data_IF_782679309678
#
_entry.id   IF_782679309678
#
_cell.length_a   1.000
_cell.length_b   1.000
_cell.length_c   1.000
_cell.angle_alpha   90.00
_cell.angle_beta   90.00
_cell.angle_gamma   90.00
#
_symmetry.space_group_name_H-M   'P 1'
#
loop_
_entity.id
_entity.type
_entity.pdbx_description
1 polymer ?
#
# COMPACT_ATOMS: atom_id res chain seq x y z
N UNK A 1 68.10 8.04 -54.59
CA UNK A 1 66.81 8.51 -54.08
C UNK A 1 65.98 7.36 -53.94
N UNK A 2 66.18 7.75 -52.46
CA UNK A 2 65.34 6.62 -51.63
C UNK A 2 63.95 6.81 -51.21
N UNK A 3 62.90 6.06 -51.38
CA UNK A 3 61.53 6.88 -51.30
C UNK A 3 61.23 6.42 -49.94
N UNK A 4 61.37 7.53 -49.38
CA UNK A 4 60.19 6.61 -47.94
C UNK A 4 58.73 6.81 -48.02
N UNK A 5 58.23 5.64 -47.81
CA UNK A 5 56.33 5.64 -47.87
C UNK A 5 55.90 5.55 -46.67
N UNK A 6 55.17 6.74 -45.86
CA UNK A 6 54.47 6.81 -44.67
C UNK A 6 53.34 5.49 -44.02
N UNK A 7 53.70 4.79 -43.66
CA UNK A 7 52.75 3.59 -42.92
C UNK A 7 51.43 4.74 -42.12
N UNK A 8 50.39 4.22 -42.59
CA UNK A 8 49.08 5.28 -41.41
C UNK A 8 49.12 4.22 -41.03
N UNK A 9 49.06 3.72 -39.77
CA UNK A 9 48.48 3.50 -38.73
C UNK A 9 47.04 3.74 -38.45
N UNK A 10 45.73 3.34 -39.23
CA UNK A 10 44.83 3.31 -38.70
C UNK A 10 44.38 3.17 -37.02
N UNK A 11 43.97 3.45 -36.33
CA UNK A 11 43.67 3.22 -34.96
C UNK A 11 42.18 3.23 -35.02
N UNK A 12 41.77 1.74 -34.94
CA UNK A 12 40.40 1.72 -34.72
C UNK A 12 40.03 1.69 -33.35
N UNK A 13 39.29 3.00 -32.94
CA UNK A 13 38.87 2.51 -31.39
C UNK A 13 37.57 1.99 -31.41
N UNK A 14 37.16 1.00 -30.87
CA UNK A 14 36.50 0.25 -30.40
C UNK A 14 35.31 1.10 -29.31
N UNK A 15 34.67 1.83 -29.62
CA UNK A 15 34.01 2.18 -28.58
C UNK A 15 33.39 0.64 -28.10
N UNK A 16 33.60 0.59 -26.97
CA UNK A 16 32.93 -0.34 -25.75
C UNK A 16 31.51 0.79 -25.67
N UNK A 17 30.51 -0.22 -26.15
CA UNK A 17 29.15 0.39 -25.97
C UNK A 17 28.95 -0.24 -24.44
N UNK A 18 29.46 0.66 -23.38
CA UNK A 18 28.98 0.39 -21.83
C UNK A 18 27.30 0.31 -21.50
N UNK A 19 26.42 -0.90 -22.55
CA UNK A 19 25.43 -0.50 -21.54
C UNK A 19 25.45 -0.36 -20.32
N UNK A 20 24.85 0.97 -19.65
CA UNK A 20 24.41 0.91 -18.47
C UNK A 20 23.50 -0.12 -17.92
N UNK A 21 24.38 -0.66 -17.59
CA UNK A 21 23.34 -1.86 -16.11
C UNK A 21 22.16 -0.93 -15.84
N UNK A 22 21.10 -1.23 -15.80
CA UNK A 22 19.96 -0.43 -14.87
C UNK A 22 20.44 -0.52 -13.88
N UNK A 23 20.88 0.34 -12.54
CA UNK A 23 20.95 0.46 -11.44
C UNK A 23 19.78 -0.28 -10.54
N UNK A 24 19.95 -2.00 -10.66
CA UNK A 24 19.18 -2.87 -9.64
C UNK A 24 19.56 -1.81 -8.40
N UNK A 25 18.11 -1.19 -7.83
CA UNK A 25 18.00 -0.75 -7.06
C UNK A 25 18.13 -2.00 -5.66
N UNK A 26 19.45 -1.70 -4.54
CA UNK A 26 19.38 -2.65 -3.80
C UNK A 26 18.51 -2.38 -2.46
N UNK A 27 17.56 -3.42 -2.18
CA UNK A 27 16.64 -3.03 -1.46
C UNK A 27 17.04 -3.99 -0.05
N UNK A 28 17.57 -3.39 1.03
CA UNK A 28 17.80 -4.51 1.94
C UNK A 28 17.12 -5.21 2.06
N UNK A 29 15.57 -5.11 2.57
CA UNK A 29 14.79 -6.22 2.20
C UNK A 29 13.14 -5.59 1.87
N UNK A 30 12.52 -6.71 1.14
CA UNK A 30 11.34 -6.29 0.58
C UNK A 30 10.30 -7.44 1.28
N UNK A 31 9.50 -6.66 1.68
CA UNK A 31 8.25 -7.74 2.55
C UNK A 31 7.22 -7.25 1.57
N UNK A 32 6.50 -8.58 0.82
CA UNK A 32 5.44 -8.94 0.67
C UNK A 32 4.21 -9.79 0.91
N UNK A 33 3.28 -8.96 1.50
CA UNK A 33 1.88 -9.62 2.02
C UNK A 33 0.84 -10.22 1.33
N UNK A 34 0.98 -11.63 1.65
CA UNK A 34 -0.43 -11.97 0.88
C UNK A 34 -1.21 -12.41 2.04
N UNK A 35 -2.49 -11.95 1.75
CA UNK A 35 -4.10 -11.75 2.25
C UNK A 35 -4.49 -13.52 2.65
N UNK A 36 -3.99 -14.37 1.57
CA UNK A 36 -4.78 -15.73 1.79
C UNK A 36 -6.26 -15.71 1.45
N UNK A 37 -6.21 -17.00 1.20
CA UNK A 37 -7.90 -17.26 1.23
C UNK A 37 -8.54 -16.95 2.80
N UNK A 38 -9.54 -16.09 2.33
CA UNK A 38 -11.00 -15.98 4.07
C UNK A 38 -11.48 -17.14 3.97
N UNK A 39 -10.81 -17.48 5.69
CA UNK A 39 -11.32 -18.29 6.52
C UNK A 39 -10.31 -19.77 6.23
N UNK A 40 -9.27 -19.39 5.52
CA UNK A 40 -8.55 -20.63 5.63
C UNK A 40 -7.30 -20.27 5.92
N UNK A 41 -6.48 -19.50 6.65
CA UNK A 41 -5.62 -18.82 7.58
C UNK A 41 -3.99 -19.01 6.83
N UNK A 42 -3.83 -19.32 5.62
CA UNK A 42 -3.08 -19.26 4.62
C UNK A 42 -1.83 -18.19 4.30
N UNK A 43 -2.57 -16.89 4.88
CA UNK A 43 -1.92 -15.60 4.38
C UNK A 43 -0.16 -15.75 4.79
N UNK A 44 0.63 -15.09 3.79
CA UNK A 44 1.77 -15.45 4.22
C UNK A 44 2.73 -14.26 4.15
N UNK A 45 4.28 -14.23 4.10
CA UNK A 45 4.93 -13.14 3.78
C UNK A 45 6.02 -13.71 3.37
N UNK A 46 6.35 -12.81 2.18
CA UNK A 46 7.51 -13.32 1.15
C UNK A 46 8.34 -12.18 1.40
N UNK A 47 9.83 -12.77 1.64
CA UNK A 47 11.15 -11.71 2.32
C UNK A 47 12.07 -12.17 1.08
N UNK A 48 12.26 -10.63 0.17
CA UNK A 48 13.14 -10.43 -0.42
C UNK A 48 14.54 -9.60 -0.31
N UNK A 49 15.35 -10.24 -0.34
CA UNK A 49 16.64 -9.43 -0.52
C UNK A 49 17.44 -9.17 -2.17
N UNK A 50 17.34 -7.89 -2.71
CA UNK A 50 17.57 -7.82 -3.79
C UNK A 50 16.53 -8.55 -4.93
N UNK A 51 16.89 -9.38 -5.72
CA UNK A 51 16.47 -10.54 -6.64
C UNK A 51 15.75 -11.92 -6.08
N UNK A 52 16.53 -11.74 -5.07
CA UNK A 52 16.22 -13.13 -4.38
C UNK A 52 15.09 -13.61 -3.85
N UNK A 53 14.34 -14.48 -3.86
CA UNK A 53 13.41 -14.64 -2.31
C UNK A 53 14.14 -15.50 -1.58
N UNK A 54 14.71 -14.53 0.18
CA UNK A 54 15.27 -15.34 0.95
C UNK A 54 14.04 -15.76 2.19
N UNK A 55 13.18 -16.14 2.43
CA UNK A 55 12.13 -16.71 3.23
C UNK A 55 10.64 -16.49 3.01
N UNK A 56 10.14 -17.71 3.10
CA UNK A 56 8.56 -17.46 3.52
C UNK A 56 7.91 -17.37 4.49
N UNK A 57 7.38 -16.86 5.25
CA UNK A 57 6.97 -16.97 6.61
C UNK A 57 5.27 -17.28 5.92
N UNK A 58 4.67 -18.80 5.73
CA UNK A 58 3.43 -19.29 6.09
C UNK A 58 2.84 -19.26 7.07
N UNK A 59 1.20 -19.36 6.97
CA UNK A 59 0.64 -19.73 7.88
C UNK A 59 0.52 -18.26 8.99
N UNK A 60 0.75 -16.90 8.55
CA UNK A 60 0.67 -15.96 9.58
C UNK A 60 -0.58 -15.94 9.77
N UNK A 61 -1.57 -15.94 9.37
CA UNK A 61 -3.41 -15.85 9.85
C UNK A 61 -3.90 -16.47 8.85
N UNK A 62 -5.49 -15.60 8.57
CA UNK A 62 -6.46 -15.58 8.29
C UNK A 62 -6.75 -13.88 7.94
N UNK A 63 -6.44 -13.57 6.73
CA UNK A 63 -6.27 -12.23 6.44
C UNK A 63 -5.06 -11.74 6.32
N UNK A 64 -4.10 -12.11 5.98
CA UNK A 64 -3.14 -10.85 6.18
C UNK A 64 -3.33 -9.28 5.67
N UNK A 65 -3.93 -8.27 6.11
CA UNK A 65 -4.22 -6.81 6.12
C UNK A 65 -3.51 -6.27 5.24
N UNK A 66 -2.27 -5.99 6.74
CA UNK A 66 -1.52 -4.96 6.15
C UNK A 66 0.21 -5.12 6.76
N UNK A 67 1.01 -4.31 6.08
CA UNK A 67 2.00 -4.51 7.09
C UNK A 67 2.71 -3.15 7.11
N UNK A 68 3.45 -2.98 8.05
CA UNK A 68 4.49 -1.91 8.62
C UNK A 68 5.67 -1.96 9.20
N UNK A 69 6.95 -1.42 8.66
CA UNK A 69 8.14 -0.89 8.93
C UNK A 69 8.25 -0.18 9.95
N UNK A 70 8.40 -0.26 11.30
CA UNK A 70 8.98 0.55 11.95
C UNK A 70 10.20 0.47 13.05
N UNK A 71 10.70 1.37 12.64
CA UNK A 71 12.20 0.49 13.73
C UNK A 71 13.23 -0.61 12.74
N UNK A 72 13.76 -1.34 13.88
CA UNK A 72 13.83 -2.88 12.95
C UNK A 72 12.78 -4.25 13.51
N UNK A 73 11.40 -3.58 13.40
CA UNK A 73 10.20 -4.24 13.63
C UNK A 73 9.44 -4.44 12.56
N UNK A 74 8.90 -5.31 11.70
CA UNK A 74 7.67 -5.82 11.01
C UNK A 74 6.93 -5.85 11.75
N UNK A 75 5.13 -5.00 11.69
CA UNK A 75 3.72 -5.34 11.99
C UNK A 75 3.41 -5.65 11.12
N UNK A 76 2.81 -6.62 11.62
CA UNK A 76 1.13 -7.07 10.56
C UNK A 76 0.09 -7.45 11.21
N UNK A 77 -0.81 -6.69 10.29
CA UNK A 77 -2.83 -6.77 10.69
C UNK A 77 -2.78 -7.77 10.42
N UNK A 78 -3.35 -8.82 10.79
CA UNK A 78 -4.17 -10.31 10.81
C UNK A 78 -5.58 -10.24 10.84
N UNK A 79 -6.84 -9.53 9.79
CA UNK A 79 -7.54 -9.01 9.99
C UNK A 79 -8.72 -10.06 10.69
N UNK A 80 -8.53 -11.62 10.13
CA UNK A 80 -9.70 -12.30 10.64
C UNK A 80 -9.29 -13.07 11.94
N UNK A 81 -7.60 -12.89 11.88
CA UNK A 81 -7.39 -13.66 13.11
C UNK A 81 -7.34 -12.68 14.58
N UNK A 82 -7.96 -11.05 14.30
CA UNK A 82 -8.02 -10.35 15.52
C UNK A 82 -6.84 -10.19 16.18
N UNK A 83 -5.57 -10.15 15.31
CA UNK A 83 -4.02 -10.02 16.25
C UNK A 83 -3.31 -8.93 15.18
N UNK A 84 -2.33 -8.57 16.05
CA UNK A 84 -0.97 -7.53 15.11
C UNK A 84 -0.11 -8.73 15.82
N UNK A 85 0.54 -9.66 14.56
CA UNK A 85 2.02 -9.90 14.62
C UNK A 85 2.96 -8.52 14.82
N UNK A 86 4.30 -9.13 15.34
CA UNK A 86 5.26 -8.47 15.19
C UNK A 86 6.63 -9.21 15.10
N UNK A 87 7.30 -9.09 14.29
CA UNK A 87 8.53 -9.60 13.90
C UNK A 87 9.58 -8.72 14.13
N UNK A 88 11.19 -9.09 14.46
CA UNK A 88 12.28 -8.67 14.51
C UNK A 88 12.55 -8.97 13.42
N UNK A 89 12.99 -7.77 12.47
CA UNK A 89 13.51 -7.90 11.26
C UNK A 89 14.99 -8.03 10.95
N UNK A 90 15.96 -8.78 10.97
CA UNK A 90 17.04 -9.71 10.66
C UNK A 90 17.61 -9.61 9.40
N UNK A 91 18.99 -9.67 9.09
CA UNK A 91 19.38 -9.71 7.52
C UNK A 91 19.22 -11.01 7.05
N UNK A 92 19.15 -12.11 7.60
CA UNK A 92 18.13 -13.20 7.11
C UNK A 92 16.45 -13.24 6.84
N UNK A 93 16.01 -12.63 6.83
CA UNK A 93 14.67 -11.87 6.74
C UNK A 93 13.67 -11.71 8.33
N UNK A 94 12.94 -12.34 8.57
CA UNK A 94 11.85 -12.24 9.61
C UNK A 94 12.92 -13.22 10.68
N UNK A 95 12.67 -12.69 12.87
CA UNK A 95 13.13 -13.59 13.05
C UNK A 95 11.86 -14.25 13.59
N UNK A 96 11.64 -15.67 13.91
CA UNK A 96 10.40 -16.85 14.22
C UNK A 96 10.84 -16.98 15.48
N UNK A 97 9.06 -17.26 15.86
CA UNK A 97 8.61 -16.77 15.40
C UNK A 97 7.40 -15.79 15.53
N UNK A 98 8.24 -14.83 15.91
CA UNK A 98 7.37 -13.21 16.19
C UNK A 98 6.84 -13.03 17.59
N UNK A 99 6.32 -12.18 17.61
CA UNK A 99 5.07 -12.12 18.99
C UNK A 99 3.68 -11.67 18.05
N UNK A 100 2.43 -12.23 18.75
CA UNK A 100 1.23 -12.26 18.92
C UNK A 100 0.70 -11.34 19.61
N UNK A 101 -0.12 -10.42 19.44
CA UNK A 101 -0.89 -9.56 20.14
C UNK A 101 -1.95 -9.73 19.67
N UNK A 102 -3.41 -9.76 20.76
CA UNK A 102 -4.36 -9.95 20.58
C UNK A 102 -4.93 -8.45 20.87
N UNK A 103 -5.77 -8.51 19.69
CA UNK A 103 -7.01 -6.94 19.06
C UNK A 103 -8.19 -7.32 19.91
N UNK A 104 -8.74 -8.67 20.75
CA UNK A 104 -9.81 -8.15 21.54
C UNK A 104 -10.99 -8.39 20.34
N UNK A 105 -10.70 -9.60 19.35
CA UNK A 105 -11.92 -9.75 18.51
C UNK A 105 -12.15 -8.49 17.81
N UNK A 106 -11.45 -7.46 17.28
CA UNK A 106 -11.62 -6.09 16.87
C UNK A 106 -11.44 -5.99 15.21
N UNK A 107 -10.93 -7.24 14.55
CA UNK A 107 -10.62 -6.86 12.94
C UNK A 107 -9.70 -6.31 12.37
N UNK A 108 -8.82 -5.90 12.94
CA UNK A 108 -7.66 -4.71 12.59
C UNK A 108 -7.29 -4.99 11.14
N UNK A 109 -7.38 -3.33 10.75
CA UNK A 109 -7.58 -3.29 9.12
C UNK A 109 -5.73 -3.11 8.81
N UNK A 110 -5.33 -1.21 8.90
CA UNK A 110 -5.04 -0.37 8.59
C UNK A 110 -3.71 -0.29 9.51
N UNK A 111 -2.54 0.18 9.00
CA UNK A 111 -2.33 0.79 10.55
C UNK A 111 -1.19 2.23 10.29
N UNK A 112 -1.22 2.79 11.70
CA UNK A 112 -0.22 3.95 11.39
C UNK A 112 0.43 4.09 12.23
N UNK A 113 2.07 4.79 12.50
CA UNK A 113 2.84 4.78 13.67
C UNK A 113 2.75 6.50 13.88
N UNK A 114 2.65 7.04 14.96
CA UNK A 114 3.20 8.11 15.57
C UNK A 114 3.75 8.50 17.16
N UNK A 115 5.06 8.73 16.87
CA UNK A 115 5.54 8.14 17.91
C UNK A 115 6.15 6.91 18.65
N UNK A 116 5.74 6.42 19.63
CA UNK A 116 6.02 4.95 19.82
C UNK A 116 4.43 4.48 20.13
N UNK A 117 3.54 4.90 19.20
CA UNK A 117 2.43 4.19 19.59
C UNK A 117 2.15 3.99 18.13
N UNK A 118 1.50 2.56 17.63
CA UNK A 118 1.06 2.10 16.60
C UNK A 118 -0.47 2.23 16.72
N UNK A 119 -1.35 3.10 15.88
CA UNK A 119 -2.49 2.96 15.86
C UNK A 119 -3.59 2.56 15.06
N UNK A 120 -4.59 2.25 14.67
CA UNK A 120 -5.39 0.82 13.86
C UNK A 120 -6.25 0.66 13.74
N UNK A 121 -7.15 1.08 12.64
CA UNK A 121 -8.69 0.57 12.22
C UNK A 121 -9.02 -0.73 12.60
N UNK A 122 -10.37 -0.99 12.99
CA UNK A 122 -11.08 -2.18 13.38
C UNK A 122 -12.54 -1.88 12.62
N UNK A 123 -12.83 -3.19 12.17
CA UNK A 123 -14.04 -3.42 11.06
C UNK A 123 -14.50 -3.70 12.56
N UNK A 124 -14.84 -4.76 13.46
CA UNK A 124 -15.23 -5.50 13.99
C UNK A 124 -16.08 -4.65 15.34
N UNK A 125 -15.24 -4.05 15.60
CA UNK A 125 -15.21 -2.61 16.89
C UNK A 125 -15.44 -1.22 16.33
N UNK A 126 -16.04 -1.52 15.12
CA UNK A 126 -15.86 0.21 14.45
C UNK A 126 -15.58 1.51 15.54
N UNK A 127 -14.12 0.58 15.55
CA UNK A 127 -13.09 2.01 16.29
C UNK A 127 -11.20 1.94 15.59
N UNK A 128 -10.61 2.84 16.53
CA UNK A 128 -9.34 3.01 16.38
C UNK A 128 -8.79 1.89 18.07
N UNK A 129 -7.93 1.73 17.70
CA UNK A 129 -7.34 0.96 18.92
C UNK A 129 -6.05 1.83 18.60
N UNK A 130 -4.67 1.79 19.96
CA UNK A 130 -4.19 1.94 19.76
C UNK A 130 -2.60 0.93 20.33
N UNK A 131 -1.83 0.48 19.95
CA UNK A 131 -0.45 -0.99 20.55
C UNK A 131 0.35 0.34 21.01
N UNK A 132 0.43 0.48 21.78
CA UNK A 132 1.76 1.08 22.46
C UNK A 132 3.23 -0.04 22.34
N UNK A 133 3.99 0.70 21.73
CA UNK A 133 5.42 -0.06 20.89
C UNK A 133 6.35 -0.35 22.02
N UNK A 134 6.47 -0.09 23.11
CA UNK A 134 7.41 -0.29 24.52
C UNK A 134 6.43 -1.51 25.10
N UNK A 135 5.56 -1.56 25.06
CA UNK A 135 4.67 -2.60 26.36
C UNK A 135 3.71 -3.83 25.44
N UNK A 136 3.91 -3.12 24.50
CA UNK A 136 2.68 -4.12 23.38
C UNK A 136 1.09 -4.21 24.16
N UNK A 137 1.11 -3.28 25.00
CA UNK A 137 -0.68 -3.34 25.30
C UNK A 137 -1.86 -2.58 24.28
N UNK A 138 -2.64 -3.44 24.02
CA UNK A 138 -3.88 -2.32 23.42
C UNK A 138 -4.63 -1.98 23.78
N UNK A 139 -5.29 -1.28 23.87
CA UNK A 139 -5.88 0.05 24.28
C UNK A 139 -7.22 0.33 23.35
N UNK A 140 -8.55 0.73 23.90
CA UNK A 140 -9.03 1.87 23.00
C UNK A 140 -8.69 3.25 22.89
N UNK A 141 -8.71 3.91 21.91
CA UNK A 141 -8.78 5.09 21.67
C UNK A 141 -9.54 6.32 20.64
N UNK A 142 -10.65 5.51 19.56
CA UNK A 142 -11.51 6.56 19.64
C UNK A 142 -12.56 5.59 18.87
N UNK A 143 -13.64 5.64 19.25
CA UNK A 143 -15.36 5.23 18.29
C UNK A 143 -15.72 5.75 17.35
N UNK A 144 -15.84 4.90 16.15
CA UNK A 144 -16.33 5.70 15.49
C UNK A 144 -17.94 5.14 15.24
N UNK A 145 -18.61 6.05 14.36
CA UNK A 145 -20.34 5.41 14.04
C UNK A 145 -20.07 4.53 12.75
N UNK A 146 -18.97 4.84 12.03
CA UNK A 146 -19.05 4.15 10.78
C UNK A 146 -17.99 3.09 10.79
N UNK A 147 -17.92 1.69 9.58
CA UNK A 147 -16.57 1.38 10.01
C UNK A 147 -15.73 1.74 9.32
N UNK A 148 -14.52 2.04 9.84
CA UNK A 148 -13.30 2.75 9.13
C UNK A 148 -12.04 1.44 8.49
N UNK A 149 -11.87 1.98 7.47
CA UNK A 149 -11.05 1.24 6.43
C UNK A 149 -9.43 1.54 6.36
N UNK A 150 -8.95 2.75 5.89
CA UNK A 150 -7.29 3.30 5.77
C UNK A 150 -7.28 4.26 7.08
N UNK A 151 -5.81 4.88 7.74
CA UNK A 151 -5.17 5.60 8.41
C UNK A 151 -4.44 5.98 8.25
N UNK A 152 -4.02 7.30 8.52
CA UNK A 152 -3.15 8.36 7.72
C UNK A 152 -2.84 9.15 9.11
N UNK A 153 -1.70 9.86 9.08
CA UNK A 153 -1.23 10.88 10.37
C UNK A 153 -0.85 12.44 9.65
N UNK A 154 -0.97 13.03 10.01
CA UNK A 154 -0.04 14.42 9.84
C UNK A 154 0.95 14.79 11.19
N UNK A 155 0.97 13.75 12.32
CA UNK A 155 1.63 13.97 13.33
C UNK A 155 0.80 14.15 14.71
N UNK A 156 -0.65 14.82 14.05
CA UNK A 156 -1.38 15.83 15.15
C UNK A 156 -2.63 15.50 14.97
N UNK A 157 -2.80 14.89 13.96
CA UNK A 157 -4.24 14.07 13.52
C UNK A 157 -4.34 12.93 13.14
N UNK A 158 -5.18 12.26 13.18
CA UNK A 158 -5.51 10.74 12.56
C UNK A 158 -6.44 11.63 11.23
N UNK A 159 -6.21 10.89 10.08
CA UNK A 159 -7.85 10.39 9.17
C UNK A 159 -8.07 9.16 8.74
N UNK A 160 -9.36 9.24 8.96
CA UNK A 160 -9.98 7.81 8.94
C UNK A 160 -10.81 7.68 7.81
N UNK A 161 -10.47 6.71 6.44
CA UNK A 161 -11.84 6.30 5.95
C UNK A 161 -12.90 5.66 6.56
N UNK A 162 -14.01 6.23 5.72
CA UNK A 162 -15.06 5.00 6.24
C UNK A 162 -15.82 4.56 5.59
N UNK A 163 -16.05 3.24 4.67
CA UNK A 163 -16.50 3.06 3.58
C UNK A 163 -17.57 2.62 3.56
N UNK A 164 -18.01 1.74 4.88
CA UNK A 164 -19.61 1.41 5.17
C UNK A 164 -20.15 1.35 6.37
N UNK A 165 -21.29 2.19 6.71
CA UNK A 165 -22.18 1.94 8.02
C UNK A 165 -22.41 1.17 8.78
N UNK A 166 -22.67 0.19 8.22
CA UNK A 166 -22.48 -0.85 8.47
C UNK A 166 -21.73 -1.91 8.27
N UNK A 167 -20.96 -3.33 8.93
CA UNK A 167 -19.99 -4.09 8.08
C UNK A 167 -20.65 -4.63 7.13
N UNK A 168 -20.25 -5.03 5.53
CA UNK A 168 -20.92 -5.69 4.49
C UNK A 168 -22.17 -4.62 3.99
N UNK A 169 -23.09 -3.69 4.51
CA UNK A 169 -23.95 -3.17 4.29
C UNK A 169 -23.77 -1.41 4.52
N UNK A 170 -24.86 -1.07 3.74
CA UNK A 170 -25.22 0.70 3.43
C UNK A 170 -23.41 1.29 3.84
N UNK A 171 -23.18 1.83 2.26
CA UNK A 171 -22.00 2.47 2.50
C UNK A 171 -21.97 4.12 2.95
N UNK A 172 -20.73 4.37 3.43
CA UNK A 172 -20.41 5.19 4.43
C UNK A 172 -19.90 6.41 3.26
N UNK A 173 -19.23 7.46 3.50
CA UNK A 173 -18.71 8.45 2.64
C UNK A 173 -17.67 9.75 3.03
N UNK A 174 -17.71 9.16 4.48
CA UNK A 174 -16.79 10.34 5.24
C UNK A 174 -15.13 9.79 5.62
N UNK A 175 -14.37 10.62 5.87
CA UNK A 175 -13.31 11.00 6.25
C UNK A 175 -13.51 11.37 7.61
N UNK A 176 -12.98 10.74 8.92
CA UNK A 176 -13.00 11.50 9.84
C UNK A 176 -11.75 11.55 10.46
N UNK A 177 -11.52 13.04 10.77
CA UNK A 177 -10.01 13.85 11.67
C UNK A 177 -10.70 13.48 12.86
N UNK A 178 -9.54 13.38 13.63
CA UNK A 178 -9.31 12.36 15.04
C UNK A 178 -7.83 13.46 15.53
N UNK A 179 -8.27 14.38 17.33
CA UNK A 179 -7.63 14.46 17.52
C UNK A 179 -6.12 13.64 18.45
N UNK A 180 -4.79 13.42 18.08
CA UNK A 180 -4.08 12.35 18.83
C UNK A 180 -4.21 12.45 20.43
N UNK A 181 -4.31 14.10 20.40
CA UNK A 181 -4.03 14.19 22.15
C UNK A 181 -4.99 13.91 23.00
N UNK A 182 -6.45 13.84 22.54
CA UNK A 182 -7.70 13.43 23.53
C UNK A 182 -8.68 12.40 22.68
N UNK A 183 -8.42 11.75 21.19
CA UNK A 183 -9.00 10.72 20.85
C UNK A 183 -10.53 10.97 20.30
N UNK A 184 -10.84 12.59 20.36
CA UNK A 184 -11.98 12.87 19.82
C UNK A 184 -12.04 13.22 18.68
N UNK A 185 -13.43 12.91 17.65
CA UNK A 185 -13.62 13.14 16.33
C UNK A 185 -13.75 14.95 16.40
N UNK A 186 -12.92 15.67 15.61
CA UNK A 186 -12.81 16.89 15.64
C UNK A 186 -13.27 17.56 14.13
N UNK A 187 -13.71 16.63 13.16
CA UNK A 187 -14.12 16.93 11.84
C UNK A 187 -14.59 15.73 11.15
N UNK A 188 -15.31 15.93 10.11
CA UNK A 188 -15.97 14.75 8.91
C UNK A 188 -15.94 15.31 7.61
N UNK A 189 -15.22 14.92 7.03
CA UNK A 189 -15.15 15.55 4.88
C UNK A 189 -16.07 14.23 4.27
N UNK A 190 -17.06 14.95 4.08
CA UNK A 190 -18.21 14.43 3.03
C UNK A 190 -17.54 14.24 1.79
N UNK A 191 -17.10 13.01 1.24
CA UNK A 191 -15.77 12.64 0.17
C UNK A 191 -16.91 11.62 -0.70
N UNK A 192 -17.67 11.54 -0.93
CA UNK A 192 -18.89 10.82 -1.66
C UNK A 192 -18.26 9.07 -1.26
N UNK A 193 -19.37 8.00 -1.83
CA UNK A 193 -19.41 7.05 -1.26
C UNK A 193 -18.24 5.96 -1.44
N UNK A 194 -18.08 4.96 -0.81
CA UNK A 194 -16.94 4.14 -0.52
C UNK A 194 -15.49 4.97 -0.49
N UNK A 195 -15.22 5.90 0.56
CA UNK A 195 -13.71 5.58 0.61
C UNK A 195 -12.86 4.80 1.15
N UNK A 196 -12.27 4.28 0.31
CA UNK A 196 -11.06 3.84 0.76
C UNK A 196 -9.96 4.09 1.39
N UNK A 197 -8.46 3.64 0.27
CA UNK A 197 -7.16 3.97 0.84
C UNK A 197 -6.88 5.66 0.87
N UNK A 198 -6.50 6.28 0.90
CA UNK A 198 -5.89 7.43 1.64
C UNK A 198 -4.42 7.78 1.20
N UNK A 199 -4.13 8.72 0.64
CA UNK A 199 -2.92 9.29 1.29
C UNK A 199 -2.61 10.59 0.99
N UNK A 200 -1.91 11.10 2.25
CA UNK A 200 -1.38 12.29 2.93
C UNK A 200 -0.40 13.24 2.03
N UNK A 201 -1.12 14.51 1.21
CA UNK A 201 0.41 14.98 0.39
C UNK A 201 0.32 16.43 1.52
N UNK A 202 1.05 16.75 1.86
CA UNK A 202 1.17 18.23 2.66
C UNK A 202 -0.39 18.54 3.69
N UNK A 203 -0.67 19.35 3.14
CA UNK A 203 -2.49 19.98 3.09
C UNK A 203 -3.31 18.92 2.44
N UNK A 204 -3.25 18.18 1.35
CA UNK A 204 -4.03 17.69 0.35
C UNK A 204 -3.96 15.86 0.67
N UNK A 205 -5.13 15.68 1.28
CA UNK A 205 -5.58 14.00 1.37
C UNK A 205 -6.50 13.67 0.42
N UNK A 206 -5.80 12.68 -0.60
CA UNK A 206 -6.73 12.04 -1.53
C UNK A 206 -7.24 10.97 -1.27
N UNK A 207 -8.01 10.41 -1.96
CA UNK A 207 -9.18 8.94 -1.43
C UNK A 207 -9.46 8.31 -2.26
N UNK A 208 -8.94 7.01 -2.57
CA UNK A 208 -9.88 6.39 -3.34
C UNK A 208 -11.16 5.91 -3.02
N UNK A 209 -12.20 5.38 -3.97
CA UNK A 209 -13.38 5.45 -3.75
C UNK A 209 -13.94 4.17 -4.39
N UNK A 210 -14.82 3.38 -4.21
CA UNK A 210 -15.27 2.38 -4.65
C UNK A 210 -16.57 2.39 -4.07
N UNK A 211 -17.75 2.41 -5.06
CA UNK A 211 -19.28 2.07 -4.25
C UNK A 211 -20.28 1.10 -5.31
N UNK A 212 -20.86 0.76 -4.85
CA UNK A 212 -21.47 -0.27 -5.55
C UNK A 212 -23.40 0.23 -5.60
N UNK A 213 -24.03 -0.31 -6.46
CA UNK A 213 -25.55 0.14 -6.66
C UNK A 213 -26.67 -0.92 -6.17
N UNK A 214 -27.79 -1.07 -6.10
CA UNK A 214 -28.80 -1.80 -5.86
C UNK A 214 -28.55 -3.62 -6.39
N UNK A 215 -27.49 -3.27 -7.20
CA UNK A 215 -27.57 -4.88 -8.06
C UNK A 215 -25.93 -5.58 -8.20
N UNK A 216 -25.54 -4.74 -6.97
CA UNK A 216 -23.85 -4.77 -7.47
C UNK A 216 -22.83 -4.26 -8.05
N UNK A 217 -23.30 -3.31 -8.93
CA UNK A 217 -22.47 -3.24 -10.17
C UNK A 217 -21.08 -2.03 -9.27
N UNK A 218 -19.95 -2.21 -9.56
CA UNK A 218 -19.18 -1.58 -9.00
C UNK A 218 -18.92 -0.51 -9.65
N UNK A 219 -18.82 0.87 -9.15
CA UNK A 219 -18.46 2.20 -9.66
C UNK A 219 -17.22 2.67 -8.69
N UNK A 220 -15.73 3.32 -9.38
CA UNK A 220 -15.21 3.80 -8.59
C UNK A 220 -14.87 5.04 -9.08
N UNK A 221 -14.06 5.58 -8.69
CA UNK A 221 -13.44 7.20 -8.23
C UNK A 221 -12.84 7.28 -7.39
N UNK A 222 -12.18 8.84 -6.96
CA UNK A 222 -11.30 9.77 -6.23
C UNK A 222 -11.54 10.52 -5.87
N UNK A 223 -11.38 10.96 -4.54
CA UNK A 223 -11.46 12.68 -4.19
C UNK A 223 -10.30 13.27 -3.42
N UNK A 224 -10.09 14.61 -3.11
CA UNK A 224 -8.97 15.16 -2.52
C UNK A 224 -9.66 16.07 -1.24
N UNK A 225 -9.38 16.01 -0.52
CA UNK A 225 -9.75 17.13 0.87
C UNK A 225 -8.39 17.98 0.87
N UNK A 226 -8.97 19.47 1.23
CA UNK A 226 -7.96 19.84 1.36
C UNK A 226 -8.01 20.49 2.77
N UNK A 227 -7.18 19.50 3.99
CA UNK A 227 -7.53 19.63 5.64
C UNK A 227 -7.35 20.91 6.09
N UNK A 228 -6.86 21.99 5.47
CA UNK A 228 -6.47 23.20 6.03
C UNK A 228 -8.08 24.10 5.51
N UNK A 229 -8.36 23.85 4.56
CA UNK A 229 -9.62 24.71 4.31
C UNK A 229 -11.12 23.98 4.69
N UNK A 230 -11.22 22.92 4.56
CA UNK A 230 -12.08 21.66 3.98
C UNK A 230 -13.11 21.48 3.07
N UNK A 231 -12.38 22.28 1.83
CA UNK A 231 -12.85 22.07 0.14
C UNK A 231 -12.45 20.50 -0.05
N UNK A 232 -13.54 19.88 -0.59
CA UNK A 232 -13.51 18.58 -1.19
C UNK A 232 -13.91 18.42 -2.54
N UNK A 233 -13.22 18.03 -3.62
CA UNK A 233 -12.95 17.40 -4.98
C UNK A 233 -13.35 16.25 -4.74
N UNK A 234 -14.67 16.17 -5.42
CA UNK A 234 -15.13 14.21 -6.21
C UNK A 234 -15.11 13.54 -7.54
N UNK A 235 -14.64 12.94 -7.55
CA UNK A 235 -14.72 12.25 -9.02
C UNK A 235 -15.36 11.05 -8.84
N UNK A 236 -15.79 10.52 -10.12
CA UNK A 236 -16.67 9.07 -10.31
C UNK A 236 -16.27 9.47 -12.03
N UNK A 237 -15.76 8.08 -12.03
CA UNK A 237 -14.83 7.40 -13.24
C UNK A 237 -16.13 6.88 -14.18
N UNK A 238 -16.61 5.71 -13.54
CA UNK A 238 -17.97 5.20 -13.87
C UNK A 238 -17.98 3.78 -13.21
N UNK A 239 -18.38 2.89 -14.16
CA UNK A 239 -17.73 1.40 -13.84
C UNK A 239 -16.87 0.64 -13.94
N UNK A 240 -16.29 -0.60 -12.59
CA UNK A 240 -15.80 -0.63 -12.52
C UNK A 240 -15.32 -1.08 -11.47
N UNK A 241 -14.13 -1.62 -11.11
CA UNK A 241 -13.93 -1.55 -9.38
C UNK A 241 -12.26 -1.61 -9.48
N UNK A 242 -11.32 -1.53 -8.40
CA UNK A 242 -9.99 -1.59 -8.44
C UNK A 242 -10.38 -2.26 -7.04
N UNK A 243 -10.03 -3.25 -7.09
CA UNK A 243 -10.14 -4.08 -5.28
C UNK A 243 -8.38 -3.22 -4.52
N UNK A 244 -9.04 -3.11 -3.05
CA UNK A 244 -7.60 -2.66 -2.42
C UNK A 244 -7.46 -0.87 -3.18
N UNK A 245 -7.84 -0.84 -3.87
CA UNK A 245 -8.33 0.67 -4.46
C UNK A 245 -7.11 1.73 -4.29
N UNK A 246 -5.88 1.24 -4.36
CA UNK A 246 -4.40 1.87 -3.78
C UNK A 246 -4.59 3.83 -4.26
N UNK A 247 -4.55 4.74 -4.10
CA UNK A 247 -4.11 5.74 -4.09
C UNK A 247 -2.67 6.23 -3.54
N UNK A 248 -1.58 6.75 -4.50
CA UNK A 248 -0.22 6.92 -4.08
C UNK A 248 0.28 8.08 -4.97
N UNK A 249 1.87 8.59 -4.09
CA UNK A 249 2.18 9.89 -5.10
C UNK A 249 3.58 8.99 -5.46
N UNK A 250 3.73 8.92 -7.39
CA UNK A 250 4.80 7.91 -7.91
C UNK A 250 4.96 9.47 -8.96
N UNK A 251 6.64 9.98 -8.97
CA UNK A 251 7.33 10.46 -9.44
C UNK A 251 6.24 11.95 -9.46
N UNK A 252 6.01 12.59 -8.40
CA UNK A 252 5.19 13.87 -7.93
C UNK A 252 4.14 13.70 -8.47
N UNK A 253 3.50 12.90 -8.92
CA UNK A 253 2.32 13.46 -9.67
C UNK A 253 1.12 11.59 -8.76
N UNK A 254 0.22 12.36 -8.22
CA UNK A 254 -0.94 11.22 -7.62
C UNK A 254 -1.52 10.50 -8.97
N UNK A 255 -1.30 8.97 -7.85
CA UNK A 255 -1.81 7.32 -9.05
C UNK A 255 -2.68 7.11 -8.53
N UNK A 256 -3.67 6.51 -9.51
CA UNK A 256 -4.73 5.47 -9.06
C UNK A 256 -4.42 4.12 -9.35
N UNK A 257 -4.68 3.48 -8.52
CA UNK A 257 -4.72 2.13 -8.73
C UNK A 257 -6.00 1.74 -10.04
N UNK A 258 -5.73 1.13 -10.96
CA UNK A 258 -6.99 0.62 -11.52
C UNK A 258 -6.82 -0.79 -11.92
N UNK A 259 -7.45 -1.27 -12.31
CA UNK A 259 -7.05 -3.24 -12.98
C UNK A 259 -6.54 -3.52 -13.72
N UNK A 260 -5.74 -2.59 -14.67
CA UNK A 260 -4.90 -2.50 -15.65
C UNK A 260 -3.67 -1.78 -15.24
N UNK A 261 -3.29 -1.32 -14.25
CA UNK A 261 -2.28 -0.68 -13.76
C UNK A 261 -2.14 0.88 -12.80
N UNK A 262 -1.43 1.64 -12.79
CA UNK A 262 -1.33 2.71 -11.96
C UNK A 262 -1.50 4.17 -12.77
N UNK A 263 -2.30 4.68 -12.80
CA UNK A 263 -2.99 5.42 -13.87
C UNK A 263 -3.11 7.16 -12.97
N UNK A 264 -1.82 8.00 -13.36
CA UNK A 264 -1.95 9.26 -13.01
C UNK A 264 -3.07 10.00 -13.31
N UNK A 265 -3.04 10.82 -12.23
CA UNK A 265 -4.24 11.98 -12.01
C UNK A 265 -4.02 13.49 -12.71
N UNK A 266 -4.49 13.83 -13.07
CA UNK A 266 -4.41 15.60 -13.37
C UNK A 266 -4.92 16.09 -12.10
N UNK A 267 -4.64 18.13 -12.42
CA UNK A 267 -5.23 18.39 -10.97
C UNK A 267 -6.36 18.48 -10.90
N UNK A 268 -7.87 17.97 -11.39
CA UNK A 268 -8.78 17.96 -11.34
C UNK A 268 -9.07 16.55 -11.27
N UNK A 269 -8.05 15.89 -10.87
CA UNK A 269 -8.48 14.13 -10.71
C UNK A 269 -8.79 13.44 -11.93
N UNK A 270 -8.83 13.89 -12.79
CA UNK A 270 -8.83 13.06 -14.12
C UNK A 270 -7.92 12.12 -14.18
N UNK A 271 -8.23 10.58 -14.56
CA UNK A 271 -7.52 9.46 -15.34
C UNK A 271 -7.08 10.17 -16.36
N UNK A 272 -5.50 9.95 -16.66
CA UNK A 272 -4.39 9.71 -17.78
C UNK A 272 -4.06 8.51 -18.42
N UNK A 273 -5.43 8.02 -18.85
CA UNK A 273 -4.84 6.62 -19.59
C UNK A 273 -3.76 6.50 -20.08
N UNK A 274 -3.23 7.52 -20.76
CA UNK A 274 -2.09 7.10 -21.86
C UNK A 274 -0.73 7.12 -21.31
N UNK A 275 -0.87 8.39 -19.95
CA UNK A 275 -0.22 7.99 -18.98
C UNK A 275 0.34 6.90 -18.40
N UNK A 276 -0.72 5.88 -18.36
CA UNK A 276 -0.70 4.56 -17.49
C UNK A 276 0.51 3.56 -17.33
N UNK A 277 1.20 3.47 -16.14
CA UNK A 277 2.61 2.63 -15.62
C UNK A 277 1.30 0.84 -15.50
N UNK A 278 2.67 0.03 -16.16
CA UNK A 278 2.27 -1.29 -16.44
C UNK A 278 0.34 -1.52 -17.75
N UNK A 279 0.98 -2.38 -18.26
CA UNK A 279 -0.01 -3.38 -18.94
C UNK A 279 -0.76 -4.27 -18.19
N UNK A 280 -1.06 -4.57 -17.68
CA UNK A 280 -1.30 -5.58 -16.57
C UNK A 280 -3.09 -6.41 -16.31
N UNK A 281 -3.34 -7.28 -16.21
CA UNK A 281 -5.15 -7.38 -15.68
C UNK A 281 -5.00 -7.77 -14.51
N UNK A 282 -5.90 -7.53 -13.67
CA UNK A 282 -5.88 -7.78 -12.46
C UNK A 282 -5.72 -7.24 -11.36
N UNK A 283 -4.76 -5.45 -11.32
CA UNK A 283 -4.32 -5.58 -10.54
C UNK A 283 -4.84 -5.23 -9.16
N UNK A 284 -4.49 -5.75 -8.28
CA UNK A 284 -5.16 -5.93 -6.64
C UNK A 284 -4.50 -4.90 -6.09
N UNK A 285 -3.14 -4.28 -6.06
CA UNK A 285 -2.72 -3.17 -5.05
C UNK A 285 -1.15 -2.75 -5.37
N UNK A 286 -1.08 -2.05 -4.89
CA UNK A 286 -0.19 -0.87 -5.35
C UNK A 286 0.12 -0.15 -4.41
N UNK A 287 1.45 0.13 -4.62
CA UNK A 287 2.25 1.13 -3.39
C UNK A 287 3.90 1.63 -3.95
N UNK A 288 4.24 2.51 -3.97
CA UNK A 288 5.60 2.74 -4.30
C UNK A 288 6.94 2.79 -3.17
N UNK A 289 8.05 2.36 -3.68
CA UNK A 289 8.71 1.71 -2.61
C UNK A 289 10.17 2.69 -2.82
N UNK A 290 10.60 3.31 -2.79
CA UNK A 290 12.23 4.22 -3.17
C UNK A 290 12.14 4.62 -4.15
N UNK A 291 11.32 4.88 -4.64
CA UNK A 291 10.66 5.55 -5.87
C UNK A 291 10.43 4.77 -6.96
N UNK A 292 10.64 3.83 -6.55
CA UNK A 292 10.05 2.79 -7.55
C UNK A 292 8.13 2.09 -7.66
N UNK A 293 7.42 1.92 -8.35
CA UNK A 293 6.15 1.57 -8.23
C UNK A 293 5.81 0.26 -8.09
N UNK A 294 5.30 -0.49 -7.18
CA UNK A 294 5.31 -1.89 -7.02
C UNK A 294 3.81 -2.37 -7.12
N UNK A 295 2.93 -3.46 -8.06
CA UNK A 295 1.92 -3.45 -8.62
C UNK A 295 1.78 -5.21 -7.99
N UNK A 296 0.44 -5.59 -7.50
CA UNK A 296 0.29 -7.01 -7.12
C UNK A 296 -1.00 -6.60 -8.03
N UNK A 297 -0.91 -8.39 -8.65
CA UNK A 297 -2.14 -8.45 -8.96
C UNK A 297 -2.51 -9.96 -8.96
N UNK A 298 -3.92 -10.50 -9.12
CA UNK A 298 -4.24 -11.86 -8.53
C UNK A 298 -5.71 -12.14 -9.38
N UNK A 299 -5.79 -13.62 -9.76
CA UNK A 299 -7.01 -13.78 -10.26
C UNK A 299 -7.82 -14.90 -9.33
N UNK A 300 -7.24 -14.63 -8.15
CA UNK A 300 -7.94 -15.05 -6.98
C UNK A 300 -7.23 -16.98 -6.62
N UNK A 301 -6.02 -16.65 -7.35
CA UNK A 301 -5.80 -18.84 -7.41
C UNK A 301 -4.03 -18.27 -7.01
N UNK A 302 -3.61 -18.84 -6.12
CA UNK A 302 -2.28 -19.09 -6.32
C UNK A 302 -1.37 -19.84 -7.64
N UNK A 303 0.02 -19.70 -7.85
CA UNK A 303 0.46 -18.30 -7.29
C UNK A 303 0.24 -16.68 -8.05
N UNK A 304 0.27 -15.87 -7.10
CA UNK A 304 0.15 -14.46 -7.71
C UNK A 304 1.30 -13.86 -8.12
N UNK A 305 1.15 -12.54 -8.99
CA UNK A 305 2.56 -12.18 -9.45
C UNK A 305 2.25 -10.83 -8.80
N UNK A 306 3.76 -9.98 -8.18
CA UNK A 306 4.26 -8.96 -8.23
C UNK A 306 5.32 -8.11 -9.14
N UNK A 307 4.70 -6.71 -9.80
CA UNK A 307 5.09 -5.99 -11.07
C UNK A 307 6.24 -5.15 -9.93
N UNK A 308 7.54 -5.05 -10.22
CA UNK A 308 8.53 -3.77 -10.00
C UNK A 308 8.37 -2.72 -11.04
N UNK A 309 8.02 -1.69 -11.50
CA UNK A 309 8.62 -0.65 -11.84
C UNK A 309 9.70 0.36 -11.52
N UNK A 310 10.56 1.04 -12.25
CA UNK A 310 11.11 2.13 -12.04
C UNK A 310 10.73 3.45 -12.07
N UNK A 311 11.26 4.68 -11.82
CA UNK A 311 10.66 5.85 -12.41
C UNK A 311 11.11 5.94 -14.09
N UNK A 312 11.20 5.23 -14.83
CA UNK A 312 11.01 5.53 -15.88
C UNK A 312 9.86 4.82 -16.90
N UNK A 313 9.37 3.90 -15.65
CA UNK A 313 8.15 2.81 -16.16
C UNK A 313 8.46 1.42 -17.05
N UNK A 314 9.81 1.19 -16.79
CA UNK A 314 10.40 0.18 -17.02
C UNK A 314 10.38 -0.76 -16.16
N UNK A 315 9.76 -1.60 -16.64
CA UNK A 315 9.67 -3.14 -15.55
C UNK A 315 11.20 -3.55 -15.32
N UNK A 316 11.32 -3.26 -13.97
CA UNK A 316 12.45 -3.95 -13.39
C UNK A 316 12.96 -5.19 -12.82
N UNK A 317 11.56 -5.92 -12.42
CA UNK A 317 11.38 -7.55 -11.66
C UNK A 317 10.13 -7.95 -11.58
N UNK A 318 9.69 -9.33 -11.99
CA UNK A 318 8.77 -9.72 -11.08
C UNK A 318 8.90 -10.50 -10.33
N UNK A 319 7.50 -11.08 -8.99
CA UNK A 319 7.64 -11.55 -7.98
C UNK A 319 6.57 -12.99 -7.74
N UNK A 320 7.02 -13.60 -7.53
CA UNK A 320 6.20 -15.04 -7.86
C UNK A 320 5.91 -15.12 -6.01
N UNK A 321 4.26 -15.02 -5.64
CA UNK A 321 4.13 -14.69 -4.36
C UNK A 321 2.77 -15.85 -4.41
N UNK A 322 2.39 -15.60 -2.72
CA UNK A 322 1.16 -16.50 -2.52
C UNK A 322 -0.66 -15.61 -3.32
N UNK A 323 -1.61 -16.13 -2.87
CA UNK A 323 -3.08 -15.58 -3.68
C UNK A 323 -2.97 -14.08 -2.56
N UNK A 324 -3.80 -13.17 -3.47
CA UNK A 324 -3.95 -12.02 -3.37
C UNK A 324 -2.17 -11.33 -2.34
N UNK A 325 -1.82 -10.79 -3.04
CA UNK A 325 -0.57 -9.76 -2.51
C UNK A 325 -1.41 -8.40 -2.21
N UNK A 326 -1.61 -8.28 -1.24
CA UNK A 326 -2.34 -7.17 -0.27
C UNK A 326 -1.36 -5.72 -0.37
N UNK A 327 -0.68 -5.86 0.41
CA UNK A 327 0.79 -4.88 1.00
C UNK A 327 1.89 -5.06 0.85
N UNK A 328 2.79 -4.08 0.77
CA UNK A 328 3.98 -3.59 0.55
C UNK A 328 5.05 -3.07 2.09
N UNK A 329 6.58 -3.59 2.05
CA UNK A 329 6.75 -2.81 2.98
C UNK A 329 8.36 -2.72 2.66
N UNK A 330 9.05 -2.30 3.13
CA UNK A 330 10.51 -2.25 3.20
C UNK A 330 11.34 -1.95 4.06
N UNK A 331 12.83 -2.55 4.13
CA UNK A 331 13.50 -1.96 5.03
C UNK A 331 14.87 -1.72 5.19
N UNK A 332 15.35 -0.98 4.70
CA UNK A 332 16.71 -0.19 4.52
C UNK A 332 17.45 -0.30 5.76
N UNK A 333 18.48 -0.44 5.95
CA UNK A 333 19.30 -0.40 7.13
C UNK A 333 20.54 0.23 6.62
#
# INVERSE_FOLDING_TARGET
MKYIIPIFLLLFSCEDNVTENAESQDFSLLFIASEGNFGSSNGSIEVYKEQEKIQTVSNVGDVVQSILVFEDDLFVAVSNSHIIKKYDIIDSGLALPGIEVSTNNSGPREMCVVGDKLYFTNWVTKDIKVLDLNTYVVSSFSTLTNVPEDIVSDGNFLYVSTPHQELYDNQGSLITKIDISSGNIVESFEVGLGPEQLYLDENLLFVSRTSYDENWSASYGSGRVNISTGDVDIITYGVGTACRADIFKFKDVMHRATSQGAVPLDANLNLNMAAKVGDLNGVYSGKVINDNLILGTTDYSAPDTVFLFNSSNELLQTFEVNVLPGDFAIYDN
#
